data_IF_509323388042
#
_entry.id   IF_509323388042
#
_cell.length_a   1.000
_cell.length_b   1.000
_cell.length_c   1.000
_cell.angle_alpha   90.00
_cell.angle_beta   90.00
_cell.angle_gamma   90.00
#
_symmetry.space_group_name_H-M   'P 1'
#
loop_
_entity.id
_entity.type
_entity.pdbx_description
1 polymer ?
#
# COMPACT_ATOMS: atom_id res chain seq x y z
N UNK A 1 -14.73 10.46 17.06
CA UNK A 1 -14.18 10.16 18.26
C UNK A 1 -12.74 10.57 18.89
N UNK A 2 -12.66 10.37 19.71
CA UNK A 2 -10.85 10.85 20.13
C UNK A 2 -9.87 9.53 20.65
N UNK A 3 -8.71 10.11 19.46
CA UNK A 3 -7.98 9.17 20.03
C UNK A 3 -6.76 9.75 20.89
N UNK A 4 -6.07 9.03 21.50
CA UNK A 4 -4.91 9.82 23.06
C UNK A 4 -3.91 8.63 22.41
N UNK A 5 -2.12 8.98 22.23
CA UNK A 5 -1.46 8.34 22.34
C UNK A 5 0.38 8.98 22.98
N UNK A 6 0.75 8.13 23.56
CA UNK A 6 2.27 8.85 24.35
C UNK A 6 3.01 7.87 23.27
N UNK A 7 3.83 8.28 22.73
CA UNK A 7 5.22 7.15 21.80
C UNK A 7 6.44 7.81 22.68
N UNK A 8 7.27 6.72 23.08
CA UNK A 8 8.25 6.64 23.90
C UNK A 8 9.59 6.03 23.15
N UNK A 9 10.71 6.78 22.99
CA UNK A 9 11.90 6.37 22.33
C UNK A 9 12.88 6.28 23.17
N UNK A 10 13.64 5.33 23.31
CA UNK A 10 15.30 4.99 24.32
C UNK A 10 16.04 4.21 23.12
N UNK A 11 16.85 4.82 22.81
CA UNK A 11 18.18 4.27 21.88
C UNK A 11 19.51 5.35 22.30
N UNK A 12 20.71 4.67 21.61
CA UNK A 12 21.87 4.97 21.66
C UNK A 12 22.26 6.02 20.58
N UNK A 13 21.59 5.84 19.67
CA UNK A 13 21.89 7.37 18.77
C UNK A 13 20.63 8.13 18.84
N UNK A 14 19.51 7.46 19.34
CA UNK A 14 18.64 8.67 19.34
C UNK A 14 17.87 9.27 20.27
N UNK A 15 18.82 9.16 21.58
CA UNK A 15 18.40 9.42 22.56
C UNK A 15 17.28 8.92 23.23
N UNK A 16 16.80 9.61 24.59
CA UNK A 16 15.70 9.40 25.08
C UNK A 16 14.33 10.03 25.00
N UNK A 17 13.19 10.15 23.87
CA UNK A 17 12.57 11.02 23.05
C UNK A 17 10.91 10.63 23.77
N UNK A 18 9.94 11.59 23.24
CA UNK A 18 8.55 11.14 23.81
C UNK A 18 7.83 12.23 22.88
N UNK A 19 6.55 12.22 22.24
CA UNK A 19 5.54 12.20 21.66
C UNK A 19 4.41 12.40 22.19
N UNK A 20 3.61 13.45 23.00
CA UNK A 20 2.34 12.86 23.01
C UNK A 20 1.64 13.74 21.87
N UNK A 21 0.52 12.18 21.45
CA UNK A 21 -0.82 13.05 20.51
C UNK A 21 -2.18 13.07 20.62
N UNK A 22 -2.61 14.12 20.37
CA UNK A 22 -4.31 13.75 20.92
C UNK A 22 -4.91 14.04 19.41
N UNK A 23 -6.25 13.57 18.78
CA UNK A 23 -7.00 13.41 17.64
C UNK A 23 -7.96 13.22 18.17
N UNK A 24 -8.87 14.33 17.45
CA UNK A 24 -10.55 14.44 17.18
C UNK A 24 -10.64 14.71 15.73
N UNK A 25 -11.40 13.18 16.01
CA UNK A 25 -12.01 12.94 14.86
C UNK A 25 -13.46 12.88 14.08
N UNK A 26 -14.28 13.89 13.47
CA UNK A 26 -15.35 13.69 12.91
C UNK A 26 -15.98 13.17 11.54
N UNK A 27 -16.80 12.44 11.58
CA UNK A 27 -17.23 12.28 10.27
C UNK A 27 -18.84 12.03 10.35
N UNK A 28 -19.45 12.81 9.07
CA UNK A 28 -20.92 12.33 9.06
C UNK A 28 -21.28 11.38 7.33
N UNK A 29 -21.93 10.71 7.25
CA UNK A 29 -22.12 9.98 5.80
C UNK A 29 -23.77 11.12 5.77
N UNK A 30 -24.31 11.33 4.65
CA UNK A 30 -25.56 12.20 4.54
C UNK A 30 -25.50 11.46 2.79
N UNK A 31 -26.91 10.62 3.29
CA UNK A 31 -27.43 9.75 2.21
C UNK A 31 -28.77 10.63 1.24
N UNK A 32 -28.89 10.77 -0.41
CA UNK A 32 -29.71 11.08 -0.64
C UNK A 32 -30.16 10.69 -1.86
N UNK A 33 -31.52 10.87 -2.66
CA UNK A 33 -32.00 10.38 -3.63
C UNK A 33 -32.08 9.24 -3.45
N UNK A 34 -32.88 8.34 -2.44
CA UNK A 34 -33.26 7.03 -2.39
C UNK A 34 -32.09 6.58 -2.22
N UNK A 35 -30.60 6.84 -1.42
CA UNK A 35 -29.44 6.20 -1.22
C UNK A 35 -28.46 5.84 -2.82
N UNK A 36 -28.92 6.76 -3.23
CA UNK A 36 -28.08 7.10 -4.89
C UNK A 36 -27.23 7.81 -4.61
N UNK A 37 -26.79 8.79 -3.99
CA UNK A 37 -25.75 9.97 -3.55
C UNK A 37 -25.92 9.68 -2.05
N UNK A 38 -24.65 9.22 -2.07
CA UNK A 38 -23.63 9.56 -0.61
C UNK A 38 -22.55 10.55 -0.50
N UNK A 39 -23.08 11.69 0.29
CA UNK A 39 -21.20 12.70 0.59
C UNK A 39 -20.92 12.56 2.38
N UNK A 40 -19.74 12.13 2.03
CA UNK A 40 -19.43 12.00 3.72
C UNK A 40 -18.18 13.03 3.50
N UNK A 41 -18.21 14.14 4.34
CA UNK A 41 -17.88 15.00 4.69
C UNK A 41 -17.19 14.51 6.27
N UNK A 42 -15.47 14.55 6.22
CA UNK A 42 -14.77 14.25 7.22
C UNK A 42 -13.64 15.37 7.86
N UNK A 43 -13.45 15.51 9.33
CA UNK A 43 -12.04 16.32 9.44
C UNK A 43 -11.71 15.26 10.67
N UNK A 44 -10.16 15.28 10.64
CA UNK A 44 -9.45 15.22 12.16
C UNK A 44 -8.38 16.22 12.55
N UNK A 45 -8.57 16.50 13.91
CA UNK A 45 -7.67 17.60 14.35
C UNK A 45 -6.95 16.72 15.05
N UNK A 46 -5.49 17.42 14.78
CA UNK A 46 -4.37 16.03 15.68
C UNK A 46 -3.47 17.17 16.66
N UNK A 47 -3.19 17.38 17.67
CA UNK A 47 -1.97 17.66 18.59
C UNK A 47 -1.41 16.95 18.63
N UNK A 48 -0.38 17.53 17.95
CA UNK A 48 1.20 17.07 18.71
C UNK A 48 2.17 17.88 19.59
N UNK A 49 2.95 17.36 20.46
CA UNK A 49 3.15 18.07 21.45
C UNK A 49 4.70 18.57 21.32
N UNK A 50 4.96 18.23 19.87
CA UNK A 50 6.35 19.12 19.57
C UNK A 50 5.90 19.54 18.14
N UNK A 51 4.95 18.93 17.48
CA UNK A 51 4.23 19.62 16.02
C UNK A 51 3.27 20.52 15.81
N UNK A 52 2.87 20.86 17.03
CA UNK A 52 1.74 21.47 17.60
C UNK A 52 0.39 21.21 17.08
N UNK A 53 -0.70 21.61 16.65
CA UNK A 53 -1.78 21.34 15.88
C UNK A 53 -2.45 21.47 14.22
N UNK A 54 -2.66 20.45 14.17
CA UNK A 54 -2.84 20.41 12.24
C UNK A 54 -4.50 19.56 12.06
N UNK A 55 -5.06 20.06 11.12
CA UNK A 55 -6.62 19.12 10.46
C UNK A 55 -6.11 18.49 9.28
N UNK A 56 -6.80 17.68 9.40
CA UNK A 56 -7.10 17.13 7.75
C UNK A 56 -8.52 16.28 7.15
N UNK A 57 -8.89 17.84 6.64
CA UNK A 57 -10.10 17.73 6.18
C UNK A 57 -10.08 16.53 5.18
N UNK A 58 -11.42 15.89 4.83
CA UNK A 58 -11.59 15.06 3.88
C UNK A 58 -12.98 14.49 3.06
N UNK A 59 -13.30 14.50 2.16
CA UNK A 59 -14.07 14.27 1.19
C UNK A 59 -14.64 13.02 0.53
N UNK A 60 -15.63 12.24 0.48
CA UNK A 60 -16.11 11.10 -0.03
C UNK A 60 -17.34 11.34 -0.90
N UNK A 61 -17.62 11.23 -1.94
CA UNK A 61 -18.22 11.16 -2.66
C UNK A 61 -18.57 9.85 -3.46
N UNK A 62 -20.14 9.32 -3.38
CA UNK A 62 -20.26 8.34 -3.84
C UNK A 62 -21.98 8.17 -4.31
N UNK A 63 -21.97 7.77 -5.98
CA UNK A 63 -23.36 7.91 -6.73
C UNK A 63 -23.32 6.49 -7.40
N UNK A 64 -24.85 5.93 -7.03
CA UNK A 64 -25.55 4.50 -7.74
C UNK A 64 -25.68 4.96 -8.97
N UNK A 65 -25.45 4.55 -9.84
CA UNK A 65 -26.03 4.72 -11.09
C UNK A 65 -27.36 4.11 -11.63
N UNK A 66 -26.95 2.58 -11.45
CA UNK A 66 -27.91 1.22 -11.06
C UNK A 66 -27.19 0.39 -9.68
N UNK A 67 -28.16 -0.48 -9.55
CA UNK A 67 -27.70 -1.76 -8.41
C UNK A 67 -26.60 -2.29 -8.52
N UNK A 68 -25.50 -2.43 -9.95
CA UNK A 68 -24.48 -2.86 -10.49
C UNK A 68 -23.23 -1.46 -10.72
N UNK A 69 -23.74 -0.77 -10.71
CA UNK A 69 -22.53 0.35 -10.99
C UNK A 69 -22.71 1.38 -9.95
N UNK A 70 -21.48 1.98 -9.73
CA UNK A 70 -21.33 2.85 -8.70
C UNK A 70 -20.06 3.69 -9.31
N UNK A 71 -20.08 5.19 -9.49
CA UNK A 71 -19.47 6.20 -10.08
C UNK A 71 -18.94 6.28 -7.86
N UNK A 72 -17.32 7.11 -7.80
CA UNK A 72 -17.04 7.39 -6.72
C UNK A 72 -15.80 8.28 -6.72
N UNK A 73 -15.80 9.44 -5.78
CA UNK A 73 -14.58 10.67 -5.45
C UNK A 73 -13.89 10.52 -4.49
N UNK A 74 -13.36 10.89 -4.04
CA UNK A 74 -12.42 11.62 -2.94
C UNK A 74 -11.45 12.58 -3.53
N UNK A 75 -11.45 13.37 -1.75
CA UNK A 75 -10.38 13.91 -1.88
C UNK A 75 -9.68 14.34 -0.45
N UNK A 76 -8.77 14.33 0.27
CA UNK A 76 -8.16 14.09 1.42
C UNK A 76 -6.78 15.06 1.43
N UNK A 77 -6.48 15.86 2.77
CA UNK A 77 -5.33 15.90 2.96
C UNK A 77 -4.90 15.33 3.67
N UNK A 78 -3.79 15.28 3.85
CA UNK A 78 -2.68 14.24 4.61
C UNK A 78 -1.49 14.75 5.03
N UNK A 79 -0.76 14.73 6.29
CA UNK A 79 0.33 15.43 6.72
C UNK A 79 1.39 14.14 7.55
N UNK A 80 2.38 14.05 7.64
CA UNK A 80 3.20 13.21 8.15
C UNK A 80 4.20 14.35 8.76
N UNK A 81 4.22 13.90 10.39
CA UNK A 81 4.82 14.80 11.15
C UNK A 81 6.33 13.63 10.95
N UNK A 82 7.48 14.75 10.87
CA UNK A 82 9.05 14.17 11.02
C UNK A 82 9.11 12.96 11.61
N UNK A 83 9.83 11.69 11.81
CA UNK A 83 10.13 10.87 12.61
C UNK A 83 11.84 11.21 13.47
N UNK A 84 11.84 10.37 14.39
CA UNK A 84 12.56 10.91 15.46
C UNK A 84 14.10 10.85 14.37
N UNK A 85 14.23 9.36 13.31
CA UNK A 85 15.24 9.14 12.62
C UNK A 85 15.48 10.55 11.61
N UNK A 86 14.50 10.92 11.44
CA UNK A 86 14.73 12.36 10.27
C UNK A 86 15.32 13.22 10.98
N UNK A 87 14.58 13.26 12.12
CA UNK A 87 15.37 14.53 13.58
C UNK A 87 16.87 14.79 13.96
N UNK A 88 16.67 13.22 14.19
CA UNK A 88 17.78 13.23 15.37
C UNK A 88 18.86 12.21 14.99
N UNK A 89 18.94 11.28 13.81
CA UNK A 89 19.74 9.90 13.71
C UNK A 89 20.87 10.81 13.41
N UNK A 90 22.25 10.14 13.38
CA UNK A 90 23.65 10.86 13.31
C UNK A 90 24.40 9.54 13.35
N UNK A 91 24.89 9.20 11.98
CA UNK A 91 26.33 8.27 12.35
C UNK A 91 27.33 9.01 11.01
N UNK A 92 28.10 8.17 10.79
CA UNK A 92 29.27 8.56 9.43
C UNK A 92 28.77 8.57 8.46
N UNK A 93 27.33 8.36 7.82
CA UNK A 93 27.40 8.61 6.44
C UNK A 93 25.96 9.33 6.44
N UNK A 94 25.61 9.72 7.79
CA UNK A 94 23.94 10.61 7.29
C UNK A 94 23.82 11.25 8.65
N UNK A 95 23.04 12.32 8.99
CA UNK A 95 23.01 13.29 9.70
C UNK A 95 21.10 13.18 9.53
N UNK A 96 20.35 13.32 10.60
CA UNK A 96 18.69 13.66 10.91
C UNK A 96 19.10 15.43 11.02
N UNK A 97 17.87 16.15 10.92
CA UNK A 97 18.04 17.36 10.79
C UNK A 97 16.44 18.06 11.60
N UNK A 98 16.77 18.31 12.74
CA UNK A 98 15.80 19.10 14.03
C UNK A 98 14.83 20.20 13.54
N UNK A 99 15.24 20.47 12.20
CA UNK A 99 14.27 21.80 11.52
C UNK A 99 13.69 21.54 10.79
N UNK A 100 13.42 20.30 10.55
CA UNK A 100 12.34 19.63 9.34
C UNK A 100 10.44 19.88 9.42
N UNK A 101 9.94 20.64 8.53
CA UNK A 101 8.39 20.51 8.19
C UNK A 101 7.82 19.34 7.95
N UNK A 102 7.16 19.44 8.47
CA UNK A 102 6.34 18.58 8.23
C UNK A 102 6.01 17.73 6.70
N UNK A 103 5.72 17.03 6.25
CA UNK A 103 4.94 16.86 4.85
C UNK A 103 3.79 16.94 5.06
N UNK A 104 3.25 17.19 3.53
CA UNK A 104 2.07 17.43 3.33
C UNK A 104 1.40 17.05 2.15
N UNK A 105 0.11 16.64 1.76
CA UNK A 105 -0.34 16.36 0.74
C UNK A 105 -1.22 16.68 0.58
N UNK A 106 -2.03 16.50 -0.39
CA UNK A 106 -3.77 16.43 -0.92
C UNK A 106 -3.49 15.09 -1.89
N UNK A 107 -4.69 14.26 -1.53
CA UNK A 107 -4.74 13.06 -2.77
C UNK A 107 -6.35 13.43 -3.45
N UNK A 108 -6.58 12.93 -4.36
CA UNK A 108 -7.80 13.03 -5.36
C UNK A 108 -7.77 11.79 -6.07
N UNK A 109 -9.27 10.88 -5.62
CA UNK A 109 -9.55 9.93 -6.43
C UNK A 109 -10.86 9.96 -6.89
N UNK A 110 -10.74 9.30 -8.60
CA UNK A 110 -12.29 9.24 -9.35
C UNK A 110 -12.21 7.40 -9.82
N UNK A 111 -12.93 7.08 -9.75
CA UNK A 111 -13.47 5.96 -9.55
C UNK A 111 -14.62 5.40 -10.04
N UNK A 112 -14.58 4.19 -10.79
CA UNK A 112 -16.17 3.48 -10.85
C UNK A 112 -15.91 2.14 -10.53
N UNK A 113 -16.70 1.44 -9.86
CA UNK A 113 -17.14 -0.03 -9.48
C UNK A 113 -18.52 -0.39 -10.24
N UNK A 114 -17.75 -1.55 -10.17
CA UNK A 114 -19.19 -2.52 -11.09
C UNK A 114 -18.74 -3.94 -10.83
N UNK A 115 -20.48 -4.08 -10.47
CA UNK A 115 -19.93 -5.59 -9.23
C UNK A 115 -21.40 -6.06 -9.77
N UNK A 116 -21.77 -7.52 -10.47
CA UNK A 116 -22.79 -8.05 -10.77
C UNK A 116 -21.98 -9.48 -10.91
N UNK A 117 -23.40 -10.07 -10.20
CA UNK A 117 -22.86 -11.92 -9.38
C UNK A 117 -21.69 -11.78 -9.30
N UNK A 118 -20.69 -12.75 -10.30
CA UNK A 118 -19.61 -13.38 -9.50
C UNK A 118 -18.72 -12.56 -10.14
N UNK A 119 -18.75 -11.26 -10.79
CA UNK A 119 -18.01 -10.50 -11.96
C UNK A 119 -17.38 -9.08 -11.06
N UNK A 120 -16.82 -8.98 -10.68
CA UNK A 120 -16.27 -7.27 -10.03
C UNK A 120 -15.14 -6.34 -10.82
N UNK A 121 -15.42 -5.69 -11.12
CA UNK A 121 -14.13 -4.20 -11.82
C UNK A 121 -14.17 -3.40 -11.27
N UNK A 122 -13.19 -2.88 -10.68
CA UNK A 122 -12.94 -1.15 -10.48
C UNK A 122 -11.52 -0.58 -11.28
N UNK A 123 -12.13 0.22 -11.12
CA UNK A 123 -11.16 1.56 -12.22
C UNK A 123 -11.22 2.93 -11.60
N UNK A 124 -9.79 3.41 -11.14
CA UNK A 124 -9.96 4.26 -10.96
C UNK A 124 -8.43 5.15 -11.27
N UNK A 125 -8.56 6.34 -11.45
CA UNK A 125 -6.96 7.54 -11.86
C UNK A 125 -7.31 8.58 -10.40
N UNK A 126 -6.28 8.67 -9.89
CA UNK A 126 -6.19 9.73 -9.03
C UNK A 126 -4.67 10.21 -8.86
N UNK A 127 -4.35 11.40 -8.11
CA UNK A 127 -3.11 12.46 -8.11
C UNK A 127 -3.07 12.71 -6.78
N UNK A 128 -1.41 12.78 -6.38
CA UNK A 128 -1.37 13.53 -5.49
C UNK A 128 -0.30 14.35 -5.01
N UNK A 129 -0.87 15.43 -4.54
CA UNK A 129 0.32 16.56 -4.80
C UNK A 129 0.88 16.74 -3.36
N UNK A 130 2.27 16.46 -3.09
CA UNK A 130 2.53 16.12 -2.03
C UNK A 130 3.78 17.18 -2.05
N UNK A 131 4.25 18.10 -1.08
CA UNK A 131 4.91 18.86 -0.83
C UNK A 131 6.00 19.24 0.60
N UNK A 132 6.68 19.65 0.73
CA UNK A 132 7.59 19.40 1.77
C UNK A 132 7.96 17.57 1.87
N UNK A 133 8.30 17.18 0.97
CA UNK A 133 8.95 16.02 1.41
C UNK A 133 10.16 15.69 2.32
N UNK A 134 10.46 15.15 3.13
CA UNK A 134 11.80 14.81 3.68
C UNK A 134 12.66 13.59 2.72
N UNK A 135 13.92 14.22 2.62
CA UNK A 135 14.50 13.42 1.50
C UNK A 135 16.17 12.92 2.66
N UNK A 136 17.03 12.35 1.86
CA UNK A 136 18.00 12.25 2.87
C UNK A 136 19.09 12.82 0.79
N UNK A 137 19.37 13.87 1.43
CA UNK A 137 20.56 14.65 -0.02
C UNK A 137 22.08 14.39 0.27
N UNK A 138 22.66 14.99 -0.87
CA UNK A 138 24.05 15.43 -0.76
C UNK A 138 24.49 16.63 -1.53
N UNK A 139 25.41 17.04 -1.88
CA UNK A 139 25.79 17.75 -2.96
C UNK A 139 26.93 17.18 -3.46
N UNK A 140 28.13 16.54 -2.88
CA UNK A 140 28.94 15.64 -3.40
C UNK A 140 29.33 14.74 -2.93
N UNK A 141 29.70 13.55 -3.28
CA UNK A 141 29.46 11.69 -2.89
C UNK A 141 30.47 11.88 -1.48
N UNK A 142 31.17 12.82 -1.36
CA UNK A 142 31.96 12.58 0.08
C UNK A 142 31.11 13.14 1.04
N UNK A 143 30.11 13.73 0.57
CA UNK A 143 29.50 14.58 1.79
C UNK A 143 28.20 13.33 2.89
N UNK A 144 27.84 13.64 3.72
CA UNK A 144 27.25 12.85 4.59
C UNK A 144 25.50 13.49 3.93
N UNK A 145 24.59 12.38 3.91
CA UNK A 145 23.59 12.30 3.64
C UNK A 145 22.83 13.08 4.88
N UNK A 146 21.66 14.04 4.73
CA UNK A 146 21.63 14.69 5.37
C UNK A 146 19.65 14.98 5.11
N UNK A 147 18.85 14.77 6.24
CA UNK A 147 17.32 14.68 6.49
C UNK A 147 17.19 15.99 6.00
N UNK A 148 16.23 16.16 4.72
CA UNK A 148 15.83 18.07 4.05
C UNK A 148 14.38 17.83 3.78
N UNK A 149 13.56 18.96 3.95
CA UNK A 149 12.35 18.86 2.89
C UNK A 149 12.97 19.54 1.88
N UNK A 150 12.72 18.50 0.53
CA UNK A 150 13.07 19.08 -0.50
C UNK A 150 12.35 19.44 -1.89
N UNK A 151 11.21 18.85 -1.48
CA UNK A 151 10.29 19.11 -2.98
C UNK A 151 8.62 18.67 -2.45
N UNK A 152 8.39 19.43 -3.64
CA UNK A 152 6.66 18.97 -4.24
C UNK A 152 7.08 17.76 -5.33
N UNK A 153 6.52 16.93 -5.01
CA UNK A 153 6.38 15.24 -5.81
C UNK A 153 4.85 15.52 -6.29
N UNK A 154 4.58 15.24 -7.79
CA UNK A 154 2.99 15.48 -8.06
C UNK A 154 3.21 13.80 -8.50
N UNK A 155 2.10 12.71 -8.04
CA UNK A 155 2.29 11.47 -8.64
C UNK A 155 0.53 11.49 -9.30
N UNK A 156 0.64 11.10 -10.32
CA UNK A 156 -0.51 10.69 -10.76
C UNK A 156 -0.60 9.22 -11.00
N UNK A 157 -1.57 8.39 -11.46
CA UNK A 157 -1.89 6.93 -11.72
C UNK A 157 -3.21 6.91 -12.08
N UNK A 158 -3.36 5.47 -12.23
CA UNK A 158 -4.59 4.48 -12.94
C UNK A 158 -4.55 3.10 -12.34
N UNK A 159 -5.54 3.16 -11.40
CA UNK A 159 -5.37 1.20 -11.04
C UNK A 159 -6.79 1.13 -11.51
N UNK A 160 -6.61 -0.24 -12.11
CA UNK A 160 -7.74 -1.68 -12.17
C UNK A 160 -7.77 -2.67 -11.89
N UNK A 161 -8.47 -3.07 -11.43
CA UNK A 161 -8.73 -4.25 -10.70
C UNK A 161 -10.01 -5.06 -10.87
N UNK A 162 -10.47 -5.79 -11.35
CA UNK A 162 -10.68 -7.17 -11.28
C UNK A 162 -10.91 -8.52 -10.86
N UNK A 163 -11.97 -9.27 -10.70
CA UNK A 163 -12.48 -10.95 -9.53
C UNK A 163 -13.56 -11.26 -10.55
N UNK A 164 -13.36 -12.37 -11.79
CA UNK A 164 -14.73 -13.56 -11.62
C UNK A 164 -14.51 -14.82 -11.72
N UNK A 165 -15.28 -14.96 -10.16
CA UNK A 165 -15.38 -16.03 -9.94
C UNK A 165 -16.40 -17.25 -11.03
N UNK A 166 -15.91 -17.79 -11.28
CA UNK A 166 -16.94 -19.02 -12.28
C UNK A 166 -16.63 -20.70 -11.89
N UNK A 167 -17.67 -21.76 -12.41
CA UNK A 167 -17.32 -22.92 -12.35
C UNK A 167 -17.43 -23.47 -13.51
N UNK A 168 -16.54 -24.35 -13.94
CA UNK A 168 -16.12 -25.57 -14.21
C UNK A 168 -16.66 -26.94 -13.40
N UNK A 169 -17.92 -27.42 -14.57
CA UNK A 169 -18.65 -28.73 -13.85
C UNK A 169 -18.97 -27.65 -12.26
N UNK A 170 -18.67 -28.52 -11.26
CA UNK A 170 -19.02 -28.06 -9.91
C UNK A 170 -18.15 -27.27 -8.81
N UNK A 171 -16.76 -27.33 -9.91
CA UNK A 171 -15.54 -26.57 -8.96
C UNK A 171 -15.70 -25.25 -9.13
N UNK A 172 -15.44 -24.51 -8.52
CA UNK A 172 -15.24 -23.05 -7.86
C UNK A 172 -13.63 -22.54 -8.83
N UNK A 173 -13.72 -21.84 -9.54
CA UNK A 173 -12.27 -20.99 -9.83
C UNK A 173 -12.30 -19.49 -9.99
N UNK A 174 -11.52 -19.00 -9.30
CA UNK A 174 -11.59 -17.57 -9.41
C UNK A 174 -10.32 -16.95 -10.44
N UNK A 175 -10.63 -16.01 -10.55
CA UNK A 175 -9.58 -15.23 -11.54
C UNK A 175 -9.48 -13.68 -11.04
N UNK A 176 -8.33 -13.61 -10.96
CA UNK A 176 -7.69 -12.23 -10.34
C UNK A 176 -7.22 -11.33 -11.55
N UNK A 177 -7.44 -9.93 -11.43
CA UNK A 177 -6.47 -9.21 -12.41
C UNK A 177 -6.17 -7.96 -11.71
N UNK A 178 -5.31 -7.45 -11.33
CA UNK A 178 -4.69 -6.27 -10.85
C UNK A 178 -3.75 -5.23 -11.96
N UNK A 179 -3.59 -3.84 -12.26
CA UNK A 179 -2.87 -2.98 -13.11
C UNK A 179 -2.68 -1.96 -12.34
N UNK A 180 -1.65 -1.44 -12.23
CA UNK A 180 -1.49 0.03 -11.81
C UNK A 180 -0.71 0.93 -12.28
N UNK A 181 -0.59 1.70 -13.08
CA UNK A 181 0.70 2.73 -13.59
C UNK A 181 0.36 3.84 -12.52
N UNK A 182 1.88 4.40 -12.55
CA UNK A 182 2.19 5.42 -11.82
C UNK A 182 3.08 6.44 -12.68
N UNK A 183 3.29 7.75 -12.60
CA UNK A 183 4.08 8.67 -12.76
C UNK A 183 4.07 9.55 -12.46
N UNK A 184 5.54 9.60 -11.93
CA UNK A 184 5.86 10.96 -10.95
C UNK A 184 6.75 12.11 -11.29
N UNK A 185 5.99 13.17 -11.49
CA UNK A 185 6.55 14.47 -11.86
C UNK A 185 7.13 14.75 -10.34
N UNK A 186 8.63 14.63 -10.43
CA UNK A 186 9.57 15.86 -9.29
C UNK A 186 10.19 16.73 -9.71
N UNK A 187 9.47 17.56 -8.87
CA UNK A 187 10.44 19.09 -9.76
C UNK A 187 11.55 19.24 -8.92
N UNK A 188 12.60 19.78 -9.74
CA UNK A 188 13.77 19.96 -9.94
C UNK A 188 14.19 20.12 -8.70
N UNK A 189 15.41 19.68 -7.64
CA UNK A 189 16.15 19.64 -6.99
C UNK A 189 17.45 20.85 -7.00
N UNK A 190 17.50 21.59 -6.08
CA UNK A 190 18.63 21.91 -5.82
C UNK A 190 20.10 20.99 -5.94
N UNK A 191 19.86 20.07 -5.51
CA UNK A 191 20.90 19.05 -4.79
C UNK A 191 21.19 18.18 -5.79
N UNK A 192 22.60 17.22 -5.82
CA UNK A 192 22.87 16.63 -7.05
C UNK A 192 22.60 14.92 -6.45
N UNK A 193 22.63 14.49 -5.66
CA UNK A 193 22.45 12.96 -5.15
C UNK A 193 20.47 13.34 -4.60
N UNK A 194 19.82 12.40 -4.28
CA UNK A 194 18.50 12.47 -3.40
C UNK A 194 17.96 10.51 -3.77
N UNK A 195 17.77 10.42 -2.21
CA UNK A 195 17.83 8.88 -2.17
C UNK A 195 16.11 9.05 -2.43
N UNK A 196 15.18 9.59 -2.51
CA UNK A 196 13.87 9.30 -3.10
C UNK A 196 13.80 9.22 -4.20
N UNK A 197 14.55 9.55 -5.26
CA UNK A 197 14.52 9.85 -6.79
C UNK A 197 14.46 8.31 -7.48
N UNK A 198 15.19 7.04 -6.66
CA UNK A 198 15.73 5.88 -7.34
C UNK A 198 14.87 4.48 -7.76
N UNK A 199 13.80 4.88 -7.22
CA UNK A 199 13.07 3.87 -7.60
C UNK A 199 11.10 3.36 -7.71
N UNK A 200 10.64 4.57 -7.87
CA UNK A 200 9.39 5.00 -8.18
C UNK A 200 9.02 3.64 -9.28
N UNK A 201 8.06 3.05 -8.89
CA UNK A 201 7.25 1.48 -9.62
C UNK A 201 6.70 2.50 -10.61
N UNK A 202 6.72 1.97 -12.31
CA UNK A 202 5.60 3.10 -12.88
C UNK A 202 4.93 1.92 -13.35
N UNK A 203 5.19 0.98 -14.05
CA UNK A 203 4.12 -0.21 -14.06
C UNK A 203 3.98 -1.22 -13.51
N UNK A 204 2.77 -1.90 -13.11
CA UNK A 204 2.82 -3.35 -11.94
C UNK A 204 1.49 -3.85 -12.46
N UNK A 205 1.99 -4.81 -12.44
CA UNK A 205 0.18 -5.94 -12.98
C UNK A 205 0.94 -7.24 -12.14
N UNK A 206 -0.83 -7.44 -11.84
CA UNK A 206 -0.64 -8.96 -11.41
C UNK A 206 -2.00 -9.40 -11.86
N UNK A 207 -1.95 -11.12 -12.10
CA UNK A 207 -2.99 -11.90 -12.30
C UNK A 207 -2.51 -13.43 -11.83
N UNK A 208 -4.17 -13.73 -11.00
CA UNK A 208 -4.02 -14.77 -10.46
C UNK A 208 -5.22 -15.72 -10.68
N UNK A 209 -4.85 -17.18 -10.90
CA UNK A 209 -6.32 -17.93 -11.37
C UNK A 209 -5.90 -19.24 -9.97
N UNK A 210 -7.13 -19.23 -9.11
CA UNK A 210 -6.97 -20.24 -8.57
C UNK A 210 -7.90 -21.20 -8.95
N UNK A 211 -7.90 -22.48 -8.77
CA UNK A 211 -8.36 -23.73 -9.66
C UNK A 211 -8.64 -24.61 -8.59
N UNK A 212 -10.12 -24.69 -8.45
CA UNK A 212 -10.57 -26.34 -7.80
C UNK A 212 -10.82 -27.44 -9.19
N UNK A 213 -9.76 -28.55 -9.09
CA UNK A 213 -10.04 -29.72 -9.25
C UNK A 213 -11.12 -30.50 -8.90
N UNK A 214 -11.26 -30.66 -7.44
CA UNK A 214 -11.60 -31.79 -7.09
C UNK A 214 -11.82 -31.22 -6.17
N UNK A 215 -13.02 -31.90 -4.98
CA UNK A 215 -13.42 -30.88 -4.05
C UNK A 215 -12.45 -31.20 -2.87
N UNK A 216 -11.30 -31.78 -2.67
CA UNK A 216 -10.03 -31.67 -1.89
C UNK A 216 -8.69 -31.17 -2.88
N UNK A 217 -8.63 -30.80 -3.64
CA UNK A 217 -7.43 -30.46 -4.71
C UNK A 217 -7.65 -28.90 -5.09
N UNK A 218 -6.97 -28.29 -4.83
CA UNK A 218 -6.91 -27.06 -5.66
C UNK A 218 -5.79 -26.73 -5.83
N UNK A 219 -5.69 -25.78 -6.54
CA UNK A 219 -4.48 -24.43 -7.00
C UNK A 219 -4.46 -23.11 -7.13
N UNK A 220 -3.18 -22.58 -6.73
CA UNK A 220 -3.44 -20.83 -7.74
C UNK A 220 -1.72 -21.07 -8.13
N UNK A 221 -1.99 -19.93 -9.17
CA UNK A 221 -1.17 -19.87 -10.06
C UNK A 221 -1.25 -18.24 -10.09
N UNK A 222 0.26 -17.41 -9.43
CA UNK A 222 -0.22 -15.62 -9.70
C UNK A 222 0.96 -15.46 -10.46
N UNK A 223 1.06 -14.41 -11.19
CA UNK A 223 1.78 -13.55 -12.03
C UNK A 223 1.84 -12.31 -11.80
N UNK A 224 3.09 -12.02 -11.45
CA UNK A 224 3.92 -10.30 -10.89
C UNK A 224 5.02 -9.89 -12.26
N UNK A 225 4.24 -8.93 -12.73
CA UNK A 225 5.18 -7.66 -13.63
C UNK A 225 5.61 -6.42 -12.64
N UNK A 226 6.39 -6.30 -12.44
CA UNK A 226 6.82 -4.70 -12.29
C UNK A 226 7.95 -4.04 -13.16
N UNK A 227 7.66 -3.04 -13.48
CA UNK A 227 8.74 -2.08 -13.89
C UNK A 227 8.86 -0.61 -12.96
N UNK A 228 10.32 -0.35 -13.21
CA UNK A 228 10.50 0.74 -12.35
C UNK A 228 10.65 1.79 -13.48
N UNK A 229 10.93 3.15 -12.87
CA UNK A 229 11.27 4.36 -13.40
C UNK A 229 13.10 4.03 -13.97
N UNK A 230 13.89 3.28 -12.85
CA UNK A 230 15.04 2.71 -12.67
C UNK A 230 15.51 1.85 -12.37
N UNK A 231 15.66 0.91 -13.77
CA UNK A 231 16.21 -0.47 -13.55
C UNK A 231 15.51 -1.56 -14.74
N UNK A 232 16.04 -2.47 -14.44
CA UNK A 232 15.26 -3.24 -15.19
C UNK A 232 13.46 -4.09 -14.67
N UNK A 233 12.75 -4.02 -15.87
CA UNK A 233 11.78 -5.14 -15.57
C UNK A 233 11.63 -6.37 -15.44
N UNK A 234 10.71 -7.25 -14.45
CA UNK A 234 10.87 -8.08 -14.58
C UNK A 234 9.44 -8.53 -14.25
N UNK A 235 9.53 -10.53 -14.39
CA UNK A 235 8.01 -10.84 -14.28
C UNK A 235 8.77 -12.34 -12.98
N UNK A 236 7.17 -12.70 -12.48
CA UNK A 236 7.56 -13.33 -11.49
C UNK A 236 6.32 -14.59 -11.40
N UNK A 237 6.72 -15.90 -11.72
CA UNK A 237 5.67 -16.96 -11.37
C UNK A 237 5.78 -17.64 -10.43
N UNK A 238 4.38 -17.79 -9.61
CA UNK A 238 4.73 -18.29 -8.06
C UNK A 238 3.51 -19.24 -8.19
N UNK A 239 3.52 -20.57 -7.83
CA UNK A 239 2.53 -21.83 -7.90
C UNK A 239 2.45 -22.61 -6.82
N UNK A 240 0.71 -22.91 -5.90
CA UNK A 240 0.64 -23.48 -5.19
C UNK A 240 -0.43 -24.33 -5.14
N UNK A 241 -0.30 -25.92 -4.62
CA UNK A 241 -1.12 -27.04 -4.77
C UNK A 241 -1.58 -27.44 -3.53
N UNK A 242 -2.99 -27.04 -3.38
CA UNK A 242 -3.24 -27.70 -1.48
C UNK A 242 -4.28 -29.03 -1.90
N UNK A 243 -3.81 -30.26 -1.27
CA UNK A 243 -4.71 -31.42 -1.16
C UNK A 243 -5.18 -31.64 0.59
N UNK A 244 -6.40 -31.22 0.75
CA UNK A 244 -7.16 -31.52 2.06
C UNK A 244 -7.35 -32.93 2.29
N UNK A 245 -7.06 -34.07 2.74
CA UNK A 245 -7.56 -35.04 3.28
C UNK A 245 -7.82 -35.31 4.67
N UNK A 246 -8.88 -35.51 4.91
CA UNK A 246 -10.17 -35.20 6.18
C UNK A 246 -8.74 -34.38 7.01
N UNK A 247 -8.66 -35.00 8.30
CA UNK A 247 -7.84 -33.32 8.92
C UNK A 247 -6.48 -32.91 8.56
N UNK A 248 -6.28 -33.30 7.41
CA UNK A 248 -5.06 -32.82 7.05
C UNK A 248 -4.72 -32.19 5.70
N UNK A 249 -3.83 -30.96 5.73
CA UNK A 249 -3.98 -30.35 4.85
C UNK A 249 -2.66 -30.22 4.64
N UNK A 250 -2.34 -30.75 2.97
CA UNK A 250 -0.97 -30.72 2.60
C UNK A 250 -0.73 -29.77 1.49
N UNK A 251 0.11 -28.77 1.51
CA UNK A 251 0.56 -27.84 0.68
C UNK A 251 1.73 -27.85 0.43
N UNK A 252 2.28 -27.92 -1.43
CA UNK A 252 3.66 -26.96 -2.41
C UNK A 252 3.39 -25.98 -2.56
N UNK A 253 4.42 -25.76 -2.30
CA UNK A 253 4.56 -23.66 -2.84
C UNK A 253 6.05 -23.67 -3.67
N UNK A 254 5.65 -23.51 -4.70
CA UNK A 254 6.88 -22.98 -5.71
C UNK A 254 7.02 -21.28 -6.04
N UNK A 255 7.80 -21.01 -5.23
CA UNK A 255 8.23 -19.34 -5.59
C UNK A 255 9.25 -19.20 -6.73
N UNK A 256 8.85 -18.26 -7.15
CA UNK A 256 9.51 -17.50 -8.23
C UNK A 256 9.95 -18.99 -9.57
N UNK A 257 9.03 -19.23 -9.80
CA UNK A 257 9.19 -20.85 -11.22
C UNK A 257 10.23 -20.95 -12.09
N UNK A 258 10.40 -19.56 -12.69
CA UNK A 258 11.04 -19.64 -13.37
C UNK A 258 12.66 -18.94 -13.30
N UNK A 259 12.91 -19.28 -12.06
CA UNK A 259 14.36 -18.38 -11.37
C UNK A 259 14.88 -17.06 -11.90
N UNK A 260 13.74 -15.83 -12.06
CA UNK A 260 13.75 -14.76 -12.84
C UNK A 260 14.96 -14.03 -11.55
N UNK A 261 15.96 -13.59 -11.79
CA UNK A 261 16.79 -12.85 -11.35
C UNK A 261 16.37 -11.27 -11.06
N UNK A 262 15.79 -10.51 -9.84
CA UNK A 262 15.26 -9.37 -9.94
C UNK A 262 15.66 -8.89 -8.11
N UNK A 263 15.30 -7.41 -8.43
CA UNK A 263 15.34 -6.51 -7.67
C UNK A 263 13.91 -6.00 -7.05
N UNK A 264 14.33 -5.51 -5.51
CA UNK A 264 13.07 -4.87 -5.05
C UNK A 264 13.24 -4.00 -4.61
N UNK A 265 12.63 -3.22 -3.48
CA UNK A 265 13.78 -1.83 -2.51
C UNK A 265 14.66 -1.92 -2.27
N UNK A 266 15.30 -0.58 -3.13
CA UNK A 266 16.75 -0.43 -3.10
C UNK A 266 17.43 -1.28 -3.62
N UNK A 267 17.59 -1.95 -4.15
CA UNK A 267 17.62 -2.83 -5.44
C UNK A 267 18.36 -3.97 -4.55
N UNK A 268 17.63 -4.37 -3.51
CA UNK A 268 18.03 -5.79 -2.91
C UNK A 268 17.93 -7.08 -3.51
N UNK A 269 18.64 -7.83 -4.10
CA UNK A 269 18.18 -9.26 -4.33
C UNK A 269 17.16 -10.06 -3.77
N UNK A 270 16.43 -10.35 -4.79
CA UNK A 270 15.29 -11.36 -4.02
C UNK A 270 15.94 -12.54 -4.27
N UNK A 271 14.85 -13.51 -3.40
CA UNK A 271 15.45 -15.04 -3.57
C UNK A 271 15.44 -15.64 -5.12
N UNK A 272 16.25 -16.26 -5.57
CA UNK A 272 15.46 -17.15 -7.09
C UNK A 272 14.75 -18.47 -6.66
N UNK A 273 14.71 -19.22 -7.37
CA UNK A 273 13.73 -20.12 -7.11
C UNK A 273 13.33 -21.11 -5.79
N UNK A 274 12.36 -21.43 -5.14
CA UNK A 274 12.48 -21.96 -3.74
C UNK A 274 11.29 -22.92 -3.63
N UNK A 275 11.13 -24.33 -3.42
CA UNK A 275 10.33 -24.74 -2.86
C UNK A 275 9.99 -25.42 -1.55
N UNK A 276 8.47 -25.23 -1.18
CA UNK A 276 7.67 -25.26 0.11
C UNK A 276 7.29 -26.53 0.20
N UNK A 277 7.26 -27.04 1.01
CA UNK A 277 6.08 -28.12 1.37
C UNK A 277 5.81 -27.63 2.70
N UNK A 278 4.21 -27.99 2.93
CA UNK A 278 3.64 -27.57 4.23
C UNK A 278 2.70 -28.74 4.66
N UNK A 279 2.63 -28.84 5.92
CA UNK A 279 1.53 -30.10 6.19
C UNK A 279 0.93 -29.75 7.73
N UNK A 280 -0.01 -29.37 7.56
CA UNK A 280 -1.05 -28.70 8.71
C UNK A 280 -2.27 -30.17 8.84
N UNK A 281 -2.71 -30.34 10.56
CA UNK A 281 -3.31 -30.74 10.90
C UNK A 281 -4.41 -29.87 11.49
N UNK A 282 -5.75 -30.22 11.36
CA UNK A 282 -6.85 -29.58 11.79
C UNK A 282 -7.46 -30.41 12.68
N UNK A 283 -7.33 -30.70 14.34
CA UNK A 283 -7.97 -31.15 15.45
C UNK A 283 -8.75 -30.50 15.87
N UNK A 284 -10.55 -31.10 16.00
CA UNK A 284 -11.41 -30.39 16.92
C UNK A 284 -11.65 -30.45 18.06
N UNK A 285 -11.09 -29.83 19.30
CA UNK A 285 -11.28 -29.84 20.44
C UNK A 285 -12.61 -29.68 20.94
N UNK A 286 -13.58 -30.89 20.87
CA UNK A 286 -15.17 -30.80 21.21
C UNK A 286 -14.71 -30.20 22.53
N UNK A 287 -15.40 -29.26 23.25
CA UNK A 287 -15.12 -28.97 24.51
C UNK A 287 -16.89 -29.58 25.03
N UNK A 288 -17.32 -30.44 25.15
CA UNK A 288 -17.98 -31.27 25.98
C UNK A 288 -18.63 -30.22 27.11
N UNK A 289 -19.32 -29.10 26.61
CA UNK A 289 -20.17 -28.79 27.90
C UNK A 289 -21.51 -29.66 27.85
N UNK A 290 -20.81 -30.64 29.54
CA UNK A 290 -22.31 -31.28 29.95
C UNK A 290 -23.24 -30.19 31.04
#
# INVERSE_FOLDING_TARGET
GVDVAKVFLSSNNLGSRNRFMTTLFLEHRFSFANDKLDITPGVAVTYFSDFKMHAFPGLDIGYKLNSDLKIYGNIGYTYRIPTYTDLFYSSPAELGNENLDPEEAIAEELGIKFNKGSFNLSFAAFNRDSRKLIDYVKENETDLWQATNIRNLNTKGIEFNAVYGFKIGTFNQNLKAGYTFLEDDLKAVSSNFSRYSINSLKHHATASLQTQFLKNLSQNIIYKYAERTVGESYAVVDASVNLNVKSLEFSLIANNIFNTEYTETNLVPMPKSNFLFGLKYNFNINSGAK
#
